data_IF_067083144257
#
_entry.id   IF_067083144257
#
_cell.length_a   1.000
_cell.length_b   1.000
_cell.length_c   1.000
_cell.angle_alpha   90.00
_cell.angle_beta   90.00
_cell.angle_gamma   90.00
#
_symmetry.space_group_name_H-M   'P 1'
#
loop_
_entity.id
_entity.type
_entity.pdbx_description
1 polymer ?
#
# COMPACT_ATOMS: atom_id res chain seq x y z
N UNK A 1 35.03 85.13 -14.48
CA UNK A 1 35.59 84.60 -13.29
C UNK A 1 34.72 83.10 -12.56
N UNK A 2 35.06 81.92 -12.49
CA UNK A 2 34.92 80.59 -12.43
C UNK A 2 34.07 80.84 -10.66
N UNK A 3 33.03 79.91 -10.75
CA UNK A 3 33.07 78.06 -10.42
C UNK A 3 31.49 78.10 -10.38
N UNK A 4 31.62 76.50 -10.65
CA UNK A 4 30.24 75.72 -10.87
C UNK A 4 29.89 75.51 -9.46
N UNK A 5 28.74 74.84 -9.20
CA UNK A 5 28.40 73.81 -8.60
C UNK A 5 27.08 73.24 -8.80
N UNK A 6 26.59 72.41 -8.59
CA UNK A 6 25.66 71.32 -9.30
C UNK A 6 24.96 70.63 -7.93
N UNK A 7 23.49 70.70 -7.80
CA UNK A 7 22.79 69.02 -7.62
C UNK A 7 21.43 69.87 -7.55
N UNK A 8 20.69 68.58 -8.29
CA UNK A 8 19.64 67.89 -7.79
C UNK A 8 18.03 68.23 -7.67
N UNK A 9 17.79 68.59 -8.71
CA UNK A 9 15.88 68.12 -9.01
C UNK A 9 15.43 66.84 -7.51
N UNK A 10 14.48 66.82 -6.77
CA UNK A 10 13.90 65.96 -6.27
C UNK A 10 12.00 65.65 -6.62
N UNK A 11 11.62 65.10 -7.36
CA UNK A 11 10.21 64.70 -7.67
C UNK A 11 9.87 64.02 -6.64
N UNK A 12 8.61 64.10 -6.22
CA UNK A 12 7.90 63.20 -5.42
C UNK A 12 7.20 62.09 -5.68
N UNK A 13 7.40 61.08 -5.63
CA UNK A 13 6.40 60.33 -5.98
C UNK A 13 5.47 59.68 -5.27
N UNK A 14 4.16 59.96 -5.92
CA UNK A 14 2.88 59.48 -5.56
C UNK A 14 3.13 58.09 -5.33
N UNK A 15 2.96 57.44 -3.85
CA UNK A 15 2.22 56.36 -3.43
C UNK A 15 1.04 55.97 -3.15
N UNK A 16 0.83 54.68 -4.59
CA UNK A 16 -0.37 54.11 -4.70
C UNK A 16 -0.68 52.81 -3.41
N UNK A 17 -1.81 52.91 -3.00
CA UNK A 17 -1.94 51.50 -1.77
C UNK A 17 -1.80 50.34 -2.30
N UNK A 18 -1.11 49.34 -2.16
CA UNK A 18 -0.76 48.06 -2.65
C UNK A 18 -1.78 47.38 -2.17
N UNK A 19 -2.46 46.61 -3.93
CA UNK A 19 -3.51 45.71 -3.14
C UNK A 19 -3.26 44.62 -2.68
N UNK A 20 -4.14 44.21 -1.35
CA UNK A 20 -3.38 43.35 -0.49
C UNK A 20 -3.68 42.18 -1.32
N UNK A 21 -2.49 41.53 -1.89
CA UNK A 21 -2.66 39.98 -2.33
C UNK A 21 -3.32 38.84 -1.28
N UNK A 22 -4.69 38.75 -1.80
CA UNK A 22 -5.26 37.45 -1.08
C UNK A 22 -4.16 36.09 -1.09
N UNK A 23 -4.34 35.61 0.40
CA UNK A 23 -3.13 34.30 -0.09
C UNK A 23 -3.52 33.13 -1.09
N UNK A 24 -2.30 32.93 -1.69
CA UNK A 24 -2.20 31.90 -2.76
C UNK A 24 -2.45 30.49 -2.38
N UNK A 25 -3.04 29.71 -2.96
CA UNK A 25 -4.05 28.56 -3.03
C UNK A 25 -2.72 27.53 -2.14
N UNK A 26 -2.51 27.61 -0.66
CA UNK A 26 -1.93 26.63 -0.26
C UNK A 26 -2.16 25.29 0.38
N UNK A 27 -1.17 24.32 0.01
CA UNK A 27 -1.23 23.35 0.21
C UNK A 27 -0.56 22.77 1.43
N UNK A 28 -1.40 22.46 2.80
CA UNK A 28 -0.48 22.10 4.00
C UNK A 28 -0.03 20.70 3.53
N UNK A 29 1.80 20.74 4.09
CA UNK A 29 2.79 19.73 3.46
C UNK A 29 2.49 19.08 5.51
N UNK A 30 2.84 17.45 5.31
CA UNK A 30 2.22 16.42 6.56
C UNK A 30 1.25 15.63 6.36
N UNK A 31 0.63 15.31 7.53
CA UNK A 31 0.41 14.21 8.02
C UNK A 31 -1.34 14.36 7.96
N UNK A 32 -1.86 15.56 7.27
CA UNK A 32 -2.94 16.16 7.18
C UNK A 32 -3.24 17.48 5.70
N UNK A 33 -2.67 16.79 4.85
CA UNK A 33 -2.70 17.59 3.39
C UNK A 33 -4.24 18.54 3.30
N UNK A 34 -4.07 19.67 3.41
CA UNK A 34 -5.33 20.08 2.80
C UNK A 34 -5.44 20.72 1.93
N UNK A 35 -6.24 21.23 0.98
CA UNK A 35 -6.19 21.72 -0.32
C UNK A 35 -7.48 23.17 0.12
N UNK A 36 -7.68 24.32 -0.31
CA UNK A 36 -8.07 25.31 -0.45
C UNK A 36 -8.76 25.92 -1.73
N UNK A 37 -10.15 26.19 -2.41
CA UNK A 37 -10.75 25.37 -1.15
C UNK A 37 -10.49 24.04 -1.24
N UNK A 38 -11.60 23.12 0.02
CA UNK A 38 -11.77 21.80 0.11
C UNK A 38 -12.68 21.06 -1.05
N UNK A 39 -11.85 20.16 -1.72
CA UNK A 39 -12.70 19.60 -2.80
C UNK A 39 -14.37 19.08 -2.06
N UNK A 40 -15.38 18.50 -3.16
CA UNK A 40 -16.76 17.60 -2.52
C UNK A 40 -15.85 16.55 -1.88
N UNK A 41 -16.33 15.96 -1.14
CA UNK A 41 -16.00 14.31 -0.84
C UNK A 41 -17.37 13.32 -1.63
N UNK A 42 -17.23 12.08 -1.71
CA UNK A 42 -18.53 11.71 -1.92
C UNK A 42 -18.95 11.24 -1.48
N UNK A 43 -20.23 10.86 -1.71
CA UNK A 43 -21.57 10.76 -0.82
C UNK A 43 -20.96 9.58 0.35
N UNK A 44 -21.58 9.81 1.48
CA UNK A 44 -21.12 8.45 2.24
C UNK A 44 -21.40 7.10 2.37
N UNK A 45 -22.79 6.85 1.60
CA UNK A 45 -23.13 5.37 0.52
C UNK A 45 -21.59 4.87 0.16
N UNK A 46 -21.17 5.98 -1.08
CA UNK A 46 -19.89 5.04 -1.82
C UNK A 46 -18.98 4.93 -0.89
N UNK A 47 -18.69 5.64 0.05
CA UNK A 47 -17.32 4.93 1.01
C UNK A 47 -17.60 3.82 1.87
N UNK A 48 -18.94 3.46 2.37
CA UNK A 48 -19.68 2.80 3.12
C UNK A 48 -19.35 1.37 2.09
N UNK A 49 -19.90 1.45 0.96
CA UNK A 49 -19.96 0.65 0.04
C UNK A 49 -18.70 0.10 -0.27
N UNK A 50 -17.21 1.09 -0.52
CA UNK A 50 -15.81 0.48 -0.60
C UNK A 50 -15.49 -0.62 0.75
N UNK A 51 -16.19 0.11 1.74
CA UNK A 51 -15.32 -0.69 2.82
C UNK A 51 -16.38 -1.90 3.01
N UNK A 52 -17.53 -2.54 2.87
CA UNK A 52 -18.30 -3.29 2.55
C UNK A 52 -18.05 -4.38 1.43
N UNK A 53 -17.65 -3.34 0.23
CA UNK A 53 -16.79 -4.81 -0.64
C UNK A 53 -15.52 -5.02 -0.66
N UNK A 54 -14.72 -4.20 0.39
CA UNK A 54 -13.62 -4.52 0.36
C UNK A 54 -13.12 -6.00 1.57
N UNK A 55 -13.77 -5.39 2.65
CA UNK A 55 -14.13 -6.22 3.72
C UNK A 55 -14.33 -7.28 3.75
N UNK A 56 -16.01 -7.38 3.14
CA UNK A 56 -16.94 -8.56 3.61
C UNK A 56 -16.88 -9.41 2.23
N UNK A 57 -16.50 -8.44 0.81
CA UNK A 57 -16.76 -9.50 -0.25
C UNK A 57 -14.78 -9.69 -0.59
N UNK A 58 -14.19 -8.75 -0.58
CA UNK A 58 -12.62 -8.97 -1.34
C UNK A 58 -12.17 -9.77 -0.07
N UNK A 59 -11.92 -9.44 0.93
CA UNK A 59 -11.20 -10.44 2.16
C UNK A 59 -11.70 -11.41 2.30
N UNK A 60 -13.22 -11.63 2.99
CA UNK A 60 -14.27 -12.39 3.54
C UNK A 60 -14.61 -13.41 2.95
N UNK A 61 -15.01 -13.02 1.70
CA UNK A 61 -15.67 -14.43 0.81
C UNK A 61 -14.44 -14.55 0.18
N UNK A 62 -13.77 -14.45 -0.62
CA UNK A 62 -12.77 -14.67 -1.04
C UNK A 62 -11.43 -15.54 -0.50
N UNK A 63 -11.19 -15.10 0.95
CA UNK A 63 -10.21 -15.25 1.30
C UNK A 63 -10.70 -16.75 1.73
N UNK A 64 -12.10 -16.97 2.42
CA UNK A 64 -12.84 -18.16 2.55
C UNK A 64 -12.86 -19.65 1.77
N UNK A 65 -13.18 -18.60 0.71
CA UNK A 65 -12.93 -19.72 -1.00
C UNK A 65 -11.81 -20.26 -0.97
N UNK A 66 -10.53 -19.10 -0.66
CA UNK A 66 -9.42 -19.76 -0.98
C UNK A 66 -8.75 -20.81 -0.55
N UNK A 67 -9.00 -20.46 0.89
CA UNK A 67 -9.17 -21.64 2.09
C UNK A 67 -10.01 -23.03 1.36
N UNK A 68 -10.21 -22.92 1.21
CA UNK A 68 -11.43 -24.59 0.37
C UNK A 68 -10.89 -24.92 -0.43
N UNK A 69 -10.23 -24.33 -1.70
CA UNK A 69 -9.60 -24.53 -2.55
C UNK A 69 -8.06 -25.25 -2.29
N UNK A 70 -7.30 -24.22 -1.59
CA UNK A 70 -6.15 -25.03 -0.85
C UNK A 70 -5.90 -25.87 0.36
N UNK A 71 -6.78 -26.24 0.74
CA UNK A 71 -7.02 -26.68 2.35
C UNK A 71 -6.52 -28.21 1.50
N UNK A 72 -6.83 -28.64 0.31
CA UNK A 72 -6.42 -30.48 -0.14
C UNK A 72 -4.46 -29.96 -0.09
N UNK A 73 -4.20 -29.12 -0.64
CA UNK A 73 -2.62 -28.81 -0.87
C UNK A 73 -2.53 -28.65 0.67
N UNK A 74 -2.87 -27.84 1.29
CA UNK A 74 -2.30 -27.45 3.13
C UNK A 74 -2.06 -29.09 3.47
N UNK A 75 -2.85 -30.01 3.37
CA UNK A 75 -3.23 -31.45 4.16
C UNK A 75 -1.93 -32.45 3.40
N UNK A 76 -1.83 -32.17 2.51
CA UNK A 76 -0.60 -33.31 1.43
C UNK A 76 0.60 -32.35 2.10
N UNK A 77 0.90 -31.12 2.17
CA UNK A 77 2.12 -30.51 2.44
C UNK A 77 2.40 -31.32 3.80
N UNK A 78 0.98 -30.74 4.94
CA UNK A 78 1.11 -31.23 6.54
C UNK A 78 1.55 -32.78 6.23
N UNK A 79 0.79 -33.16 5.83
CA UNK A 79 1.23 -34.56 5.78
C UNK A 79 2.39 -35.35 5.44
N UNK A 80 3.01 -34.75 4.33
CA UNK A 80 4.58 -34.77 4.30
C UNK A 80 5.49 -34.25 5.40
N UNK A 81 5.05 -33.13 5.70
CA UNK A 81 6.05 -32.57 6.76
C UNK A 81 5.99 -33.93 8.52
N UNK A 82 4.93 -34.38 8.56
CA UNK A 82 4.94 -34.98 9.45
C UNK A 82 5.64 -36.76 8.76
N UNK A 83 5.42 -36.88 7.77
CA UNK A 83 6.10 -38.35 7.32
C UNK A 83 7.94 -38.13 7.47
N UNK A 84 8.20 -37.07 7.41
CA UNK A 84 9.53 -36.65 7.13
C UNK A 84 10.32 -35.77 8.79
N UNK A 85 8.91 -35.94 9.78
CA UNK A 85 9.33 -35.35 11.13
C UNK A 85 10.04 -34.25 11.15
N UNK A 86 9.76 -33.22 10.41
CA UNK A 86 9.20 -31.67 9.86
C UNK A 86 9.21 -31.31 11.49
N UNK A 87 9.49 -30.60 12.19
CA UNK A 87 8.89 -30.14 13.29
C UNK A 87 8.10 -28.99 13.18
N UNK A 88 6.92 -28.74 14.17
CA UNK A 88 5.44 -28.06 13.86
C UNK A 88 5.83 -26.04 13.62
N UNK A 89 7.11 -26.24 14.34
CA UNK A 89 7.33 -24.68 14.44
C UNK A 89 8.17 -24.54 12.72
N UNK A 90 8.60 -25.68 12.47
CA UNK A 90 9.92 -25.37 11.15
C UNK A 90 8.74 -25.79 9.94
N UNK A 91 7.95 -26.59 9.92
CA UNK A 91 6.55 -26.63 9.19
C UNK A 91 5.86 -24.93 9.06
N UNK A 92 5.51 -24.65 10.05
CA UNK A 92 4.95 -22.98 10.04
C UNK A 92 5.77 -22.16 9.46
N UNK A 93 7.04 -21.97 9.74
CA UNK A 93 7.87 -21.02 9.34
C UNK A 93 8.35 -21.64 7.46
N UNK A 94 7.92 -22.55 7.10
CA UNK A 94 8.10 -22.85 5.65
C UNK A 94 6.93 -22.07 4.87
N UNK A 95 5.58 -22.49 5.29
CA UNK A 95 4.22 -22.12 5.01
C UNK A 95 3.81 -21.28 5.02
N UNK A 96 4.45 -20.23 6.25
CA UNK A 96 4.21 -18.64 5.87
C UNK A 96 5.30 -17.95 4.82
N UNK A 97 6.49 -18.65 5.09
CA UNK A 97 8.05 -18.19 4.25
C UNK A 97 7.26 -18.26 2.71
N UNK A 98 6.79 -19.61 2.46
CA UNK A 98 6.28 -19.81 1.25
C UNK A 98 5.07 -18.92 0.90
N UNK A 99 3.85 -18.69 1.75
CA UNK A 99 2.93 -17.24 1.62
C UNK A 99 3.25 -16.21 1.37
N UNK A 100 4.60 -15.78 1.68
CA UNK A 100 5.05 -14.13 1.40
C UNK A 100 6.04 -14.51 0.18
N UNK A 101 6.41 -15.17 -0.15
CA UNK A 101 7.86 -15.35 -1.56
C UNK A 101 6.88 -15.75 -2.32
N UNK A 102 6.01 -16.81 -2.12
CA UNK A 102 5.58 -16.78 -4.11
C UNK A 102 4.57 -15.79 -4.67
N UNK A 103 3.84 -14.91 -3.73
CA UNK A 103 3.23 -13.71 -3.72
C UNK A 103 4.15 -13.03 -4.41
N UNK A 104 5.24 -12.67 -3.64
CA UNK A 104 6.52 -11.48 -4.00
C UNK A 104 6.95 -12.37 -5.41
N UNK A 105 7.74 -13.25 -5.94
CA UNK A 105 7.76 -13.78 -6.86
C UNK A 105 7.37 -13.68 -8.48
N UNK A 106 6.23 -14.27 -7.69
CA UNK A 106 4.90 -14.41 -8.78
C UNK A 106 4.15 -12.95 -9.76
N UNK A 107 4.16 -11.97 -8.40
CA UNK A 107 3.44 -10.79 -8.74
C UNK A 107 4.61 -9.93 -9.84
N UNK A 108 5.46 -9.75 -8.50
CA UNK A 108 6.58 -8.47 -9.01
C UNK A 108 7.33 -8.91 -10.46
N UNK A 109 7.58 -10.72 -10.44
CA UNK A 109 8.24 -10.77 -12.28
C UNK A 109 6.84 -10.46 -13.04
N UNK A 110 5.93 -11.14 -12.21
CA UNK A 110 4.90 -11.13 -13.42
C UNK A 110 4.67 -8.71 -14.25
N UNK A 111 4.51 -8.29 -13.55
CA UNK A 111 4.23 -6.61 -13.88
C UNK A 111 5.95 -6.01 -14.51
N UNK A 112 7.11 -6.97 -14.18
CA UNK A 112 8.20 -6.85 -14.98
C UNK A 112 8.31 -7.72 -16.10
N UNK A 113 7.94 -8.46 -16.65
CA UNK A 113 7.22 -9.20 -17.88
C UNK A 113 6.18 -8.10 -18.86
N UNK A 114 5.16 -7.46 -17.90
CA UNK A 114 4.58 -6.57 -18.56
C UNK A 114 5.26 -4.99 -18.89
N UNK A 115 6.06 -4.81 -18.43
CA UNK A 115 7.20 -4.15 -18.53
C UNK A 115 8.56 -4.02 -20.10
N UNK A 116 8.91 -5.01 -19.73
CA UNK A 116 9.89 -5.87 -20.80
C UNK A 116 9.40 -6.01 -22.36
N UNK A 117 8.38 -6.95 -21.94
CA UNK A 117 7.50 -7.24 -23.44
C UNK A 117 6.59 -6.75 -24.19
N UNK A 118 6.34 -5.40 -22.89
CA UNK A 118 5.46 -3.96 -23.63
C UNK A 118 3.51 -4.87 -23.53
N UNK A 119 3.42 -5.73 -22.32
CA UNK A 119 2.35 -6.56 -22.32
C UNK A 119 1.12 -5.60 -21.31
N UNK A 120 0.14 -5.39 -21.82
CA UNK A 120 -1.07 -4.54 -21.34
C UNK A 120 -1.00 -2.84 -21.02
N UNK A 121 -0.20 -2.42 -22.22
CA UNK A 121 0.31 -1.06 -22.26
C UNK A 121 -1.20 -0.09 -21.94
N UNK A 122 -2.37 -0.63 -22.28
CA UNK A 122 -3.60 0.19 -21.97
C UNK A 122 -3.76 0.73 -20.61
N UNK A 123 -3.47 -0.17 -19.58
CA UNK A 123 -3.99 -0.51 -18.18
C UNK A 123 -2.62 0.54 -17.31
N UNK A 124 -1.29 1.07 -18.08
CA UNK A 124 -0.12 1.24 -17.84
C UNK A 124 -0.44 2.86 -17.54
N UNK A 125 0.00 3.05 -16.22
CA UNK A 125 0.17 4.88 -15.55
C UNK A 125 1.42 4.86 -16.39
N UNK A 126 1.15 6.31 -17.22
CA UNK A 126 2.07 6.85 -17.47
C UNK A 126 3.13 7.96 -16.73
N UNK A 127 5.04 7.50 -16.73
CA UNK A 127 5.87 8.09 -15.84
C UNK A 127 6.48 9.23 -16.62
N UNK A 128 6.61 10.20 -16.19
CA UNK A 128 7.66 11.57 -16.72
C UNK A 128 9.06 10.83 -16.22
N UNK A 129 9.85 10.98 -16.73
CA UNK A 129 11.39 10.54 -16.75
C UNK A 129 11.57 10.52 -15.39
N UNK A 130 11.54 12.01 -14.51
CA UNK A 130 12.12 12.02 -12.93
C UNK A 130 11.28 10.87 -11.97
N UNK A 131 10.10 10.32 -12.79
CA UNK A 131 9.25 9.68 -12.03
C UNK A 131 9.69 7.83 -11.79
N UNK A 132 10.71 7.73 -13.26
CA UNK A 132 11.21 5.92 -13.53
C UNK A 132 12.06 6.22 -12.14
N UNK A 133 12.60 4.57 -11.53
CA UNK A 133 13.58 4.31 -10.74
C UNK A 133 14.62 4.23 -11.77
N UNK A 134 16.07 4.77 -11.29
CA UNK A 134 16.96 4.82 -11.46
C UNK A 134 17.52 3.25 -10.84
N UNK A 135 18.49 3.03 -12.58
CA UNK A 135 19.13 1.36 -12.19
C UNK A 135 19.79 0.94 -10.45
N UNK A 136 20.21 2.09 -9.85
CA UNK A 136 21.22 2.05 -8.87
C UNK A 136 19.87 1.79 -7.78
N UNK A 137 19.12 2.82 -7.83
CA UNK A 137 18.21 2.37 -6.62
C UNK A 137 17.35 1.09 -6.87
N UNK A 138 17.11 0.13 -8.26
CA UNK A 138 16.74 -1.24 -8.56
C UNK A 138 17.27 -1.93 -7.86
N UNK A 139 18.35 -1.89 -8.29
CA UNK A 139 19.78 -2.75 -7.57
C UNK A 139 19.98 -2.89 -6.25
N UNK A 140 19.96 -1.62 -5.03
CA UNK A 140 19.62 -1.43 -3.85
C UNK A 140 18.38 -2.11 -3.38
N UNK A 141 17.37 -1.70 -3.70
CA UNK A 141 15.68 -2.60 -3.58
C UNK A 141 16.17 -4.06 -3.73
N UNK A 142 15.84 -4.81 -5.17
CA UNK A 142 16.37 -5.94 -5.11
C UNK A 142 17.52 -6.67 -3.94
N UNK A 143 18.85 -5.99 -3.44
CA UNK A 143 19.41 -6.68 -2.42
C UNK A 143 18.71 -7.16 -1.35
N UNK A 144 17.77 -5.65 -0.57
CA UNK A 144 17.26 -5.89 0.30
C UNK A 144 16.13 -6.83 0.26
N UNK A 145 16.00 -6.82 -0.90
CA UNK A 145 14.44 -7.79 -0.70
C UNK A 145 15.11 -9.19 -0.75
N UNK A 146 16.42 -9.32 -1.76
CA UNK A 146 17.03 -10.69 -2.00
C UNK A 146 17.34 -11.17 -0.28
N UNK A 147 18.15 -10.34 0.76
CA UNK A 147 17.82 -10.58 2.08
C UNK A 147 16.82 -10.55 3.12
N UNK A 148 15.36 -9.82 2.55
CA UNK A 148 14.30 -9.81 3.41
C UNK A 148 13.64 -11.18 2.91
N UNK A 149 13.93 -11.83 1.78
CA UNK A 149 13.28 -13.29 1.73
C UNK A 149 14.13 -14.14 1.82
N UNK A 150 15.31 -14.04 1.99
CA UNK A 150 16.02 -15.18 2.26
C UNK A 150 16.42 -15.51 3.46
N UNK A 151 16.72 -14.54 4.53
CA UNK A 151 17.13 -14.31 5.84
C UNK A 151 16.55 -14.20 6.67
N UNK A 152 15.80 -12.54 6.72
CA UNK A 152 15.15 -12.10 7.77
C UNK A 152 13.93 -12.58 7.52
N UNK A 153 12.78 -13.32 6.42
CA UNK A 153 12.26 -13.32 6.57
C UNK A 153 11.31 -14.60 7.08
N UNK A 154 12.34 -15.36 6.52
CA UNK A 154 12.47 -16.87 7.20
C UNK A 154 12.96 -17.01 8.93
N UNK A 155 14.13 -16.24 9.03
CA UNK A 155 13.85 -16.27 10.55
C UNK A 155 12.47 -15.61 11.42
N UNK A 156 12.34 -14.52 10.64
CA UNK A 156 11.02 -13.91 11.09
C UNK A 156 9.50 -14.60 11.56
N UNK A 157 9.34 -15.75 10.38
CA UNK A 157 8.57 -16.40 10.54
C UNK A 157 8.73 -17.70 11.59
N UNK A 158 9.98 -17.96 11.91
CA UNK A 158 10.07 -18.98 12.52
C UNK A 158 9.43 -18.58 14.21
N UNK A 159 10.39 -17.50 14.21
CA UNK A 159 10.31 -16.84 15.63
C UNK A 159 8.74 -16.28 16.18
N UNK A 160 8.03 -15.98 15.08
CA UNK A 160 6.66 -16.30 14.86
C UNK A 160 5.45 -17.05 15.87
N UNK A 161 6.11 -17.99 15.28
CA UNK A 161 5.56 -19.57 15.42
C UNK A 161 4.66 -19.72 16.85
N UNK A 162 5.64 -19.38 17.99
CA UNK A 162 5.32 -19.16 19.47
C UNK A 162 4.50 -18.29 19.88
N UNK A 163 4.26 -17.18 19.03
CA UNK A 163 3.74 -16.48 19.58
C UNK A 163 1.98 -16.73 18.63
N UNK A 164 1.89 -16.92 17.65
CA UNK A 164 0.47 -18.02 17.16
C UNK A 164 -0.09 -18.71 17.86
N UNK A 165 0.97 -20.08 18.29
CA UNK A 165 1.03 -21.00 19.70
C UNK A 165 -0.10 -19.81 21.00
N UNK A 166 0.36 -18.93 21.58
CA UNK A 166 -0.14 -18.49 22.17
C UNK A 166 -1.25 -17.70 22.48
N UNK A 167 -1.46 -16.69 21.59
CA UNK A 167 -2.61 -16.23 20.93
C UNK A 167 -3.38 -17.31 20.96
N UNK A 168 -3.72 -18.60 20.34
CA UNK A 168 -4.50 -19.47 20.56
C UNK A 168 -4.53 -20.27 18.60
N UNK A 169 -3.74 -20.18 18.17
CA UNK A 169 -3.69 -20.88 16.69
C UNK A 169 -3.94 -21.78 17.25
N UNK A 170 -5.00 -22.84 16.12
CA UNK A 170 -4.81 -24.09 16.23
C UNK A 170 -3.73 -24.87 15.50
N UNK A 171 -4.07 -26.14 16.06
CA UNK A 171 -2.99 -27.47 15.90
C UNK A 171 -2.98 -27.42 14.06
N UNK A 172 -1.89 -27.27 13.95
CA UNK A 172 -1.38 -27.75 12.21
C UNK A 172 -2.01 -28.73 11.63
N UNK A 173 -2.65 -29.47 11.76
CA UNK A 173 -3.40 -30.80 11.79
C UNK A 173 -5.11 -30.75 12.13
N UNK A 174 -5.32 -29.39 12.39
CA UNK A 174 -6.77 -29.20 12.75
C UNK A 174 -7.36 -29.20 11.29
N UNK A 175 -8.69 -29.46 11.67
CA UNK A 175 -9.73 -29.69 10.30
C UNK A 175 -10.14 -28.29 9.58
N UNK A 176 -10.03 -28.20 8.74
CA UNK A 176 -10.81 -26.77 8.31
C UNK A 176 -11.81 -26.12 8.94
N UNK A 177 -11.70 -25.04 9.14
CA UNK A 177 -12.64 -24.05 10.01
C UNK A 177 -13.81 -24.02 8.85
N UNK A 178 -15.07 -23.76 10.08
CA UNK A 178 -16.48 -23.48 9.14
C UNK A 178 -16.08 -22.23 7.90
N UNK A 179 -16.78 -21.95 7.03
CA UNK A 179 -16.73 -20.68 6.13
C UNK A 179 -16.96 -19.97 6.94
N UNK A 180 -18.76 -19.64 7.99
CA UNK A 180 -18.53 -18.34 8.86
C UNK A 180 -17.22 -18.66 9.71
N UNK A 181 -16.31 -19.13 10.07
CA UNK A 181 -15.18 -19.21 11.23
C UNK A 181 -13.93 -18.04 10.33
N UNK A 182 -13.86 -19.28 9.16
CA UNK A 182 -13.22 -18.50 7.95
C UNK A 182 -13.57 -16.83 7.78
N UNK A 183 -14.45 -16.41 7.11
CA UNK A 183 -15.07 -15.55 6.51
C UNK A 183 -14.63 -14.32 7.96
N UNK A 184 -15.12 -14.42 8.67
CA UNK A 184 -14.77 -13.95 10.21
C UNK A 184 -13.29 -13.54 10.53
N UNK A 185 -12.50 -14.44 10.61
CA UNK A 185 -10.93 -14.11 9.98
C UNK A 185 -10.74 -13.12 9.25
N UNK A 186 -10.98 -13.93 8.18
CA UNK A 186 -10.95 -12.28 7.37
C UNK A 186 -11.24 -11.27 7.27
N UNK A 187 -12.03 -11.27 7.70
CA UNK A 187 -13.20 -9.27 7.72
C UNK A 187 -12.38 -8.94 9.00
N UNK A 188 -11.78 -9.46 10.11
CA UNK A 188 -11.28 -8.88 11.45
C UNK A 188 -9.79 -8.57 10.72
N UNK A 189 -9.35 -9.96 10.41
CA UNK A 189 -7.61 -9.09 9.86
C UNK A 189 -7.65 -7.96 8.85
N UNK A 190 -8.77 -8.01 8.04
CA UNK A 190 -8.75 -6.88 6.81
C UNK A 190 -9.07 -5.52 8.08
N UNK A 191 -9.83 -5.55 8.84
CA UNK A 191 -10.58 -4.46 9.92
C UNK A 191 -9.26 -4.28 10.73
N UNK A 192 -8.46 -4.75 10.95
CA UNK A 192 -7.43 -4.36 11.76
C UNK A 192 -6.50 -4.12 10.80
N UNK A 193 -5.65 -4.70 9.51
CA UNK A 193 -5.22 -4.72 9.03
C UNK A 193 -5.13 -2.35 8.76
N UNK A 194 -6.26 -2.34 8.02
CA UNK A 194 -7.08 -1.28 7.52
C UNK A 194 -7.04 0.04 7.83
N UNK A 195 -7.03 -0.38 9.65
CA UNK A 195 -6.92 0.08 11.15
C UNK A 195 -5.78 0.81 11.03
N UNK A 196 -5.31 -0.33 11.39
CA UNK A 196 -3.92 -0.10 12.33
C UNK A 196 -3.07 0.72 10.71
N UNK A 197 -3.09 -0.01 9.85
CA UNK A 197 -1.92 0.99 8.53
C UNK A 197 -2.73 2.16 8.34
N UNK A 198 -4.18 3.06 8.19
CA UNK A 198 -4.18 4.31 7.97
C UNK A 198 -3.42 4.94 9.17
N UNK A 199 -3.27 4.33 10.63
CA UNK A 199 -2.83 5.24 11.00
C UNK A 199 -1.59 5.22 11.54
N UNK A 200 -1.24 4.59 11.20
CA UNK A 200 0.62 4.09 10.93
C UNK A 200 1.46 4.85 10.15
N UNK A 201 1.05 4.80 9.13
CA UNK A 201 1.33 5.29 7.55
C UNK A 201 1.15 6.64 7.79
N UNK A 202 -0.13 7.32 8.23
CA UNK A 202 -0.53 8.84 8.16
C UNK A 202 0.77 9.73 9.62
N UNK A 203 0.99 8.55 10.26
CA UNK A 203 2.36 8.91 11.75
C UNK A 203 3.52 9.32 10.59
N UNK A 204 4.20 8.11 10.08
CA UNK A 204 5.32 8.25 9.25
C UNK A 204 5.13 9.23 8.48
N UNK A 205 3.66 10.53 8.18
CA UNK A 205 4.34 10.95 7.19
C UNK A 205 4.29 12.38 7.64
N UNK A 206 4.21 12.56 9.96
CA UNK A 206 4.73 13.48 9.99
C UNK A 206 6.62 13.62 10.00
N UNK A 207 6.85 15.19 10.14
CA UNK A 207 8.12 15.38 9.28
C UNK A 207 9.13 15.06 9.72
N UNK A 208 9.20 14.07 11.63
CA UNK A 208 10.44 13.49 11.67
C UNK A 208 10.39 12.09 11.53
N UNK A 209 9.11 11.43 11.34
CA UNK A 209 9.80 10.24 11.18
C UNK A 209 9.56 9.65 9.25
N UNK A 210 8.81 10.65 8.73
CA UNK A 210 9.09 10.69 7.61
C UNK A 210 10.26 10.96 7.09
N UNK A 211 10.94 11.77 7.25
CA UNK A 211 12.68 12.15 7.48
C UNK A 211 13.57 10.86 7.60
N UNK A 212 12.63 10.11 8.83
CA UNK A 212 13.93 9.21 9.21
C UNK A 212 13.48 7.92 8.88
N UNK A 213 12.43 7.51 8.25
CA UNK A 213 11.84 6.06 7.98
C UNK A 213 11.26 5.81 6.78
N UNK A 214 10.01 6.41 6.62
CA UNK A 214 9.22 6.55 5.41
C UNK A 214 9.70 7.19 3.95
N UNK A 215 10.78 8.21 3.72
CA UNK A 215 11.68 8.39 2.97
C UNK A 215 12.28 7.60 1.44
N UNK A 216 12.69 6.59 2.41
CA UNK A 216 13.29 5.60 2.35
C UNK A 216 12.02 4.68 0.83
N UNK A 217 10.93 4.28 1.62
CA UNK A 217 9.95 4.07 0.60
C UNK A 217 9.14 4.74 -0.18
N UNK A 218 9.40 6.21 -0.46
CA UNK A 218 9.32 7.17 -1.46
C UNK A 218 10.38 7.46 -2.40
N UNK A 219 11.48 6.80 -2.40
CA UNK A 219 12.45 7.07 -3.10
C UNK A 219 12.18 6.36 -4.54
N UNK A 220 10.70 5.90 -4.41
CA UNK A 220 10.27 5.16 -5.56
C UNK A 220 9.05 6.35 -5.93
N UNK A 221 9.34 7.65 -6.56
CA UNK A 221 8.03 8.66 -6.98
C UNK A 221 6.78 7.99 -8.00
N UNK A 222 7.32 7.32 -8.87
CA UNK A 222 6.43 6.36 -10.06
C UNK A 222 6.43 5.50 -9.02
N UNK A 223 5.66 4.28 -8.92
CA UNK A 223 5.60 3.52 -8.45
C UNK A 223 5.87 1.89 -9.11
N UNK A 224 6.80 0.95 -8.89
CA UNK A 224 6.85 -0.08 -9.33
C UNK A 224 6.54 -1.49 -8.49
N UNK A 225 6.15 -2.26 -9.14
CA UNK A 225 5.36 -3.67 -7.60
C UNK A 225 6.67 -4.24 -6.75
N UNK A 226 7.75 -4.21 -7.30
CA UNK A 226 8.92 -4.33 -6.56
C UNK A 226 9.36 -3.47 -5.47
N UNK A 227 8.80 -2.13 -5.65
CA UNK A 227 8.68 -1.58 -4.56
C UNK A 227 8.04 -0.88 -3.25
N UNK A 228 6.69 -1.91 -3.07
CA UNK A 228 6.11 -2.11 -2.29
C UNK A 228 6.63 -2.71 -1.15
N UNK A 229 7.73 -3.47 -0.87
CA UNK A 229 8.09 -3.83 0.80
C UNK A 229 9.53 -3.20 0.83
N UNK A 230 10.13 -2.18 -0.57
CA UNK A 230 11.33 -1.53 -0.08
C UNK A 230 11.07 -0.08 0.97
N UNK A 231 11.54 -0.38 2.03
CA UNK A 231 10.99 0.78 3.32
C UNK A 231 12.29 0.38 4.20
N UNK A 232 12.03 1.08 5.39
CA UNK A 232 12.84 1.27 6.37
C UNK A 232 12.57 -0.23 7.62
N UNK A 233 13.24 -0.61 8.18
CA UNK A 233 12.93 -1.75 9.35
C UNK A 233 12.41 -1.62 9.89
N UNK A 234 11.89 -0.31 10.49
CA UNK A 234 11.32 0.47 11.29
C UNK A 234 9.75 0.27 10.89
N UNK A 235 9.42 0.88 9.39
CA UNK A 235 8.44 0.78 8.91
C UNK A 235 8.30 -0.31 8.71
N UNK A 236 8.71 -1.03 8.18
CA UNK A 236 8.21 -2.59 7.92
C UNK A 236 7.49 -3.05 9.09
N UNK A 237 8.13 -3.05 9.94
CA UNK A 237 7.45 -3.75 11.92
C UNK A 237 6.28 -2.85 11.74
N UNK A 238 6.20 -1.72 12.05
CA UNK A 238 5.63 -0.70 12.58
C UNK A 238 4.06 -0.24 11.56
N UNK A 239 4.12 -0.01 10.30
CA UNK A 239 3.36 0.45 9.43
C UNK A 239 3.14 -1.14 8.58
N UNK A 240 3.91 -2.41 8.24
CA UNK A 240 3.06 -3.02 7.87
C UNK A 240 2.84 -4.49 8.67
N UNK A 241 3.88 -5.27 9.06
CA UNK A 241 3.61 -6.39 9.89
C UNK A 241 2.74 -6.11 11.09
N UNK A 242 3.10 -5.10 11.90
CA UNK A 242 1.82 -5.48 13.21
C UNK A 242 0.60 -5.48 12.35
N UNK A 243 0.11 -4.07 11.51
CA UNK A 243 -1.45 -4.10 10.95
C UNK A 243 -1.40 -5.32 10.33
N UNK A 244 -0.60 -5.86 9.64
CA UNK A 244 -1.03 -7.25 8.57
C UNK A 244 -1.02 -8.72 9.38
N UNK A 245 -0.44 -8.78 10.38
CA UNK A 245 -0.41 -10.29 11.29
C UNK A 245 -0.66 -9.87 12.52
N UNK A 246 -1.43 -8.60 13.20
CA UNK A 246 -1.86 -8.27 14.40
C UNK A 246 -3.26 -9.06 14.60
N UNK A 247 -4.25 -8.89 13.44
CA UNK A 247 -5.76 -9.18 13.08
C UNK A 247 -5.57 -10.53 13.11
N UNK A 248 -4.77 -11.39 12.34
CA UNK A 248 -4.63 -12.61 12.27
C UNK A 248 -4.24 -13.56 13.21
N UNK A 249 -3.37 -12.83 14.34
CA UNK A 249 -2.53 -13.26 15.24
C UNK A 249 -3.31 -13.25 16.62
N UNK A 250 -4.25 -12.12 16.65
CA UNK A 250 -5.19 -12.15 17.96
C UNK A 250 -6.65 -13.04 18.01
N UNK A 251 -7.02 -12.83 16.21
CA UNK A 251 -8.08 -13.65 15.93
C UNK A 251 -8.33 -14.84 14.62
N UNK A 252 -7.16 -15.07 14.66
CA UNK A 252 -7.54 -16.24 13.51
C UNK A 252 -7.44 -17.72 14.17
N UNK A 253 -7.59 -18.51 13.54
CA UNK A 253 -8.35 -19.99 14.02
C UNK A 253 -6.97 -21.05 13.44
N UNK A 254 -6.94 -20.64 11.70
CA UNK A 254 -5.99 -21.76 11.42
C UNK A 254 -5.13 -21.16 10.68
N UNK A 255 -3.93 -22.13 10.39
CA UNK A 255 -2.55 -21.73 10.03
C UNK A 255 -2.58 -21.53 8.09
N UNK A 256 -3.76 -22.35 7.86
CA UNK A 256 -3.28 -22.50 6.39
C UNK A 256 -4.55 -20.67 6.14
N UNK A 257 -5.61 -20.13 7.29
CA UNK A 257 -5.98 -19.10 7.12
C UNK A 257 -5.51 -17.62 7.17
N UNK A 258 -3.86 -18.07 8.07
CA UNK A 258 -3.17 -16.91 8.34
C UNK A 258 -2.43 -16.97 6.49
N UNK A 259 -2.09 -18.00 6.60
CA UNK A 259 -0.97 -18.19 5.12
C UNK A 259 -1.76 -17.19 3.69
N UNK A 260 -3.31 -17.38 3.53
CA UNK A 260 -4.22 -17.04 2.66
C UNK A 260 -4.47 -15.57 2.86
N UNK A 261 -4.34 -15.40 4.06
CA UNK A 261 -4.52 -13.91 4.35
C UNK A 261 -3.38 -13.26 3.90
N UNK A 262 -1.88 -13.75 4.34
CA UNK A 262 -0.77 -13.34 3.62
C UNK A 262 -0.59 -12.96 2.74
N UNK A 263 -0.84 -14.21 1.63
CA UNK A 263 -0.83 -13.84 0.07
C UNK A 263 -1.84 -12.96 -0.18
N UNK A 264 -3.15 -12.72 0.21
CA UNK A 264 -4.19 -11.51 -0.53
C UNK A 264 -3.67 -10.75 -0.11
N UNK A 265 -3.12 -10.50 1.08
CA UNK A 265 -2.68 -8.85 1.24
C UNK A 265 -1.15 -8.51 0.50
N UNK A 266 -0.40 -9.29 0.56
CA UNK A 266 0.58 -9.43 -0.58
C UNK A 266 0.35 -8.92 -1.81
N UNK A 267 -0.90 -9.70 -2.29
CA UNK A 267 -1.47 -9.49 -3.57
C UNK A 267 -2.02 -7.84 -4.40
N UNK A 268 -2.82 -7.62 -3.06
CA UNK A 268 -3.05 -5.98 -3.25
C UNK A 268 -1.99 -5.16 -3.25
N UNK A 269 -0.82 -5.40 -2.22
CA UNK A 269 -0.13 -4.64 -2.31
C UNK A 269 0.92 -4.41 -3.17
N UNK A 270 1.53 -5.04 -3.70
CA UNK A 270 1.93 -5.48 -5.30
C UNK A 270 1.26 -4.61 -6.55
N UNK A 271 0.16 -4.99 -6.42
CA UNK A 271 -1.05 -4.21 -7.76
C UNK A 271 -1.24 -3.38 -7.36
N UNK A 272 -1.14 -2.59 -5.98
CA UNK A 272 -1.32 -0.99 -5.47
C UNK A 272 0.07 -0.17 -6.22
N UNK A 273 1.16 -0.94 -5.75
CA UNK A 273 2.63 -0.37 -6.43
C UNK A 273 2.52 -0.54 -7.92
N UNK A 274 2.12 -1.40 -8.44
CA UNK A 274 2.49 -1.78 -10.06
C UNK A 274 2.78 -1.32 -10.80
N UNK A 275 2.13 -0.05 -10.68
CA UNK A 275 2.23 1.24 -11.65
C UNK A 275 1.26 0.65 -13.33
N UNK A 276 0.23 -0.38 -12.60
CA UNK A 276 -1.23 -0.66 -13.51
C UNK A 276 -1.90 -0.21 -12.62
N UNK A 277 -3.37 0.29 -13.61
CA UNK A 277 -4.73 0.23 -13.47
C UNK A 277 -5.85 -0.84 -14.21
N UNK A 278 -5.67 -1.87 -13.80
CA UNK A 278 -6.91 -2.96 -15.23
C UNK A 278 -8.21 -2.84 -14.18
N UNK A 279 -8.41 -1.49 -15.30
CA UNK A 279 -9.65 -0.81 -14.66
C UNK A 279 -10.96 -1.69 -15.65
N UNK A 280 -12.59 -2.41 -15.22
CA UNK A 280 -13.08 -2.37 -16.54
C UNK A 280 -12.92 -4.31 -16.97
N UNK A 281 -11.44 -4.62 -16.22
CA UNK A 281 -11.36 -6.33 -16.75
C UNK A 281 -11.92 -7.27 -15.86
N UNK A 282 -12.42 -8.33 -16.54
CA UNK A 282 -13.32 -9.33 -15.53
C UNK A 282 -12.32 -9.70 -14.46
N UNK A 283 -11.43 -9.52 -13.84
CA UNK A 283 -10.49 -9.58 -12.79
C UNK A 283 -11.34 -8.93 -11.44
N UNK A 284 -11.29 -7.64 -11.99
CA UNK A 284 -11.37 -6.17 -11.30
C UNK A 284 -13.00 -6.27 -11.04
N UNK A 285 -14.26 -6.55 -12.14
CA UNK A 285 -15.06 -7.02 -11.95
C UNK A 285 -15.67 -7.64 -10.92
N UNK A 286 -14.74 -8.80 -10.61
CA UNK A 286 -15.18 -10.09 -9.27
C UNK A 286 -14.53 -10.00 -8.37
N UNK A 287 -13.93 -8.91 -8.60
CA UNK A 287 -12.85 -8.31 -6.98
C UNK A 287 -11.64 -9.14 -6.76
N UNK A 288 -11.15 -9.71 -7.91
CA UNK A 288 -9.76 -10.40 -8.00
C UNK A 288 -8.38 -9.70 -7.61
N UNK A 289 -8.85 -8.55 -8.70
CA UNK A 289 -8.21 -7.40 -8.62
C UNK A 289 -8.64 -5.96 -8.05
N UNK A 290 -7.87 -4.94 -7.53
CA UNK A 290 -7.90 -3.68 -7.01
C UNK A 290 -7.59 -2.86 -7.58
N UNK A 291 -7.98 -2.12 -8.66
CA UNK A 291 -7.58 -1.23 -9.75
C UNK A 291 -7.53 0.29 -9.20
N UNK A 292 -8.73 0.03 -7.99
CA UNK A 292 -9.17 1.57 -7.15
C UNK A 292 -7.86 1.48 -6.27
N UNK A 293 -7.57 0.43 -5.44
CA UNK A 293 -5.75 1.03 -4.79
C UNK A 293 -4.85 1.05 -5.45
N UNK A 294 -4.34 0.73 -6.38
CA UNK A 294 -3.27 1.10 -7.52
C UNK A 294 -3.11 2.60 -7.72
N UNK A 295 -4.28 3.07 -8.27
CA UNK A 295 -4.31 4.30 -8.40
C UNK A 295 -4.63 5.33 -7.57
N UNK A 296 -5.22 4.92 -6.18
CA UNK A 296 -5.47 5.93 -5.29
C UNK A 296 -3.66 5.84 -4.10
N UNK A 297 -2.84 4.60 -4.34
CA UNK A 297 -1.79 4.45 -4.14
C UNK A 297 -0.88 5.37 -5.27
N UNK A 298 -0.88 4.81 -6.49
CA UNK A 298 -0.01 5.63 -7.01
C UNK A 298 -0.17 7.37 -7.10
N UNK A 299 -1.46 7.69 -6.63
CA UNK A 299 -1.24 9.35 -5.96
C UNK A 299 -0.65 9.60 -4.89
N UNK A 300 -0.35 8.92 -4.25
CA UNK A 300 0.07 8.65 -2.86
C UNK A 300 1.53 9.04 -2.93
N UNK A 301 2.26 8.23 -4.00
CA UNK A 301 3.47 8.10 -4.49
C UNK A 301 4.07 9.52 -5.00
N UNK A 302 3.29 10.05 -5.85
CA UNK A 302 3.64 10.96 -7.22
C UNK A 302 3.29 12.32 -6.65
N UNK A 303 1.72 12.44 -5.67
CA UNK A 303 2.11 13.75 -5.41
C UNK A 303 2.71 13.95 -3.26
N UNK A 304 2.72 13.08 -2.55
CA UNK A 304 3.42 12.33 -1.43
C UNK A 304 1.95 13.37 -0.63
N UNK A 305 0.97 13.11 -0.99
CA UNK A 305 -0.20 13.76 -0.32
C UNK A 305 -1.04 13.33 -0.12
N UNK A 306 -1.58 12.77 1.19
CA UNK A 306 -2.94 12.11 1.21
C UNK A 306 -2.84 10.59 1.43
N UNK A 307 -3.98 10.10 1.17
CA UNK A 307 -4.20 8.80 0.72
C UNK A 307 -3.31 7.58 1.58
N UNK A 308 -3.74 7.69 2.74
CA UNK A 308 -2.81 7.04 3.70
C UNK A 308 -3.17 5.88 3.78
N UNK A 309 -4.56 5.06 3.96
CA UNK A 309 -5.05 3.77 3.83
C UNK A 309 -6.09 3.64 3.00
N UNK A 310 -6.82 3.40 3.18
CA UNK A 310 -8.11 2.67 2.43
C UNK A 310 -8.84 4.14 2.14
N UNK A 311 -9.77 3.85 0.44
CA UNK A 311 -10.80 5.03 0.45
C UNK A 311 -11.68 5.62 1.50
N UNK A 312 -12.12 4.04 2.38
CA UNK A 312 -13.12 4.72 3.40
C UNK A 312 -12.61 5.33 4.56
N UNK A 313 -11.38 4.84 4.94
CA UNK A 313 -10.71 5.71 6.69
C UNK A 313 -9.69 7.61 5.80
N UNK A 314 -9.38 6.93 4.73
CA UNK A 314 -9.18 8.54 4.28
C UNK A 314 -10.21 9.61 3.67
N UNK A 315 -11.67 8.71 3.42
CA UNK A 315 -12.93 9.78 3.44
C UNK A 315 -13.14 10.19 4.81
N UNK A 316 -13.37 9.30 5.93
CA UNK A 316 -13.67 9.47 6.96
C UNK A 316 -12.85 10.39 7.92
N UNK A 317 -11.54 10.49 7.70
CA UNK A 317 -10.33 11.50 8.07
C UNK A 317 -10.06 12.61 7.45
N UNK A 318 -10.57 12.68 6.06
CA UNK A 318 -10.55 13.31 5.32
C UNK A 318 -9.14 14.31 4.53
N UNK A 319 -8.59 13.05 4.21
CA UNK A 319 -6.95 12.87 4.13
C UNK A 319 -7.14 12.51 2.44
N UNK A 320 -7.58 12.80 1.51
CA UNK A 320 -7.76 12.48 0.31
C UNK A 320 -8.16 13.45 -0.43
N UNK A 321 -8.09 15.35 -0.07
CA UNK A 321 -8.21 16.57 -0.81
C UNK A 321 -7.21 16.67 -2.02
N UNK A 322 -6.32 16.56 -2.00
CA UNK A 322 -5.37 16.38 -2.88
C UNK A 322 -5.74 15.52 -4.19
N UNK A 323 -6.26 14.42 -3.92
CA UNK A 323 -6.57 12.87 -4.89
C UNK A 323 -7.74 13.56 -5.37
N UNK A 324 -8.52 14.44 -4.74
CA UNK A 324 -9.92 14.38 -5.00
C UNK A 324 -10.28 15.83 -6.12
N UNK A 325 -8.69 16.93 -5.40
CA UNK A 325 -8.93 17.88 -6.50
C UNK A 325 -7.85 17.82 -7.49
N UNK A 326 -7.08 16.85 -7.64
CA UNK A 326 -6.54 15.63 -9.09
C UNK A 326 -7.40 15.27 -9.85
N UNK A 327 -9.57 15.28 -9.34
CA UNK A 327 -9.73 14.51 -10.02
C UNK A 327 -10.30 13.57 -9.99
N UNK A 328 -9.65 13.12 -8.67
CA UNK A 328 -10.27 11.33 -8.21
C UNK A 328 -9.62 10.52 -9.27
N UNK A 329 -10.05 9.27 -8.86
CA UNK A 329 -9.66 7.86 -10.04
C UNK A 329 -10.12 8.54 -11.62
N UNK A 330 -10.89 8.85 -11.73
CA UNK A 330 -10.96 9.05 -13.01
C UNK A 330 -10.41 10.32 -13.60
N UNK A 331 -10.15 11.35 -13.41
CA UNK A 331 -9.50 12.75 -12.91
C UNK A 331 -8.04 12.32 -13.38
N UNK A 332 -7.55 11.49 -11.85
CA UNK A 332 -5.82 11.12 -12.24
C UNK A 332 -5.61 9.56 -13.70
N UNK A 333 -6.43 8.96 -13.48
CA UNK A 333 -6.16 8.12 -14.89
C UNK A 333 -5.96 9.09 -16.47
N UNK A 334 -7.12 9.68 -16.46
CA UNK A 334 -6.83 10.61 -17.73
C UNK A 334 -5.97 11.73 -17.58
N UNK A 335 -5.46 11.93 -16.36
CA UNK A 335 -4.01 12.70 -16.43
C UNK A 335 -3.22 12.11 -16.95
N UNK A 336 -2.66 11.16 -16.41
CA UNK A 336 -1.87 10.12 -16.54
C UNK A 336 -1.57 9.33 -17.80
N UNK A 337 -2.69 9.81 -18.45
CA UNK A 337 -2.97 9.04 -20.21
C UNK A 337 -2.16 9.93 -21.29
N UNK A 338 -2.69 11.61 -20.56
CA UNK A 338 -2.27 12.74 -21.32
C UNK A 338 -0.73 13.43 -21.02
N UNK A 339 -0.22 12.60 -20.33
CA UNK A 339 1.26 12.96 -19.87
C UNK A 339 0.92 14.02 -18.71
N UNK A 340 0.04 14.52 -18.46
CA UNK A 340 -0.21 15.30 -17.44
C UNK A 340 -0.13 15.01 -16.07
N UNK A 341 0.59 15.46 -15.00
CA UNK A 341 1.44 15.51 -13.37
C UNK A 341 2.28 14.92 -13.78
#
# INVERSE_FOLDING_TARGET
>A
MCSTIASKQSGVKQTTPAASKKPTKGVSLGSSPRVFPRPEYPPWTKAVWSLIYSNFYQAGVHGAVLCLILFPIYTACRSFAIKYEISNQVFFALLLSSAHTLPYTTNNFFYWLCDEFKWFQGYKLERKEYMKAKPALMTKMATEALIGQLVTGPIFAYLLYPAFVHFGMLDLDAPLPTFASMFKTFVVGYTFNDVGFYFTHRLFHSKLLYKRFHKQHHEFVGTVSFSAEYADPVEIIIANQIPTVGGVLFFACHPLSVSVWIMMRLQQTYEAHSGYCFENTLLAKVGILHPGSAVFHDHHHTSNMGNFGSFFLDWAFGTMDHYLSAGGYRGYIDKKKKGGV
#
